data_IF_322260406912
#
_entry.id   IF_322260406912
#
_cell.length_a   1.000
_cell.length_b   1.000
_cell.length_c   1.000
_cell.angle_alpha   90.00
_cell.angle_beta   90.00
_cell.angle_gamma   90.00
#
_symmetry.space_group_name_H-M   'P 1'
#
loop_
_entity.id
_entity.type
_entity.pdbx_description
1 polymer ?
#
# COMPACT_ATOMS: atom_id res chain seq x y z
N UNK A 1 1.35 3.44 -59.83
CA UNK A 1 2.50 3.78 -60.78
C UNK A 1 3.55 3.41 -59.88
N UNK A 2 4.54 2.54 -60.82
CA UNK A 2 6.03 2.54 -60.52
C UNK A 2 6.31 1.94 -58.22
N UNK A 3 6.47 1.18 -58.06
CA UNK A 3 7.74 -0.08 -59.13
C UNK A 3 9.04 0.38 -58.60
N UNK A 4 9.85 -0.27 -57.49
CA UNK A 4 11.24 -1.10 -57.59
C UNK A 4 11.66 -1.76 -56.50
N UNK A 5 11.81 -3.02 -56.51
CA UNK A 5 12.64 -4.22 -56.56
C UNK A 5 13.70 -3.79 -56.81
N UNK A 6 14.30 -4.49 -55.80
CA UNK A 6 15.47 -5.88 -55.58
C UNK A 6 16.94 -5.61 -56.30
N UNK A 7 18.39 -5.72 -56.04
CA UNK A 7 18.31 -7.51 -55.09
C UNK A 7 19.43 -7.45 -54.19
N UNK A 8 19.77 -8.35 -53.60
CA UNK A 8 20.87 -9.37 -53.82
C UNK A 8 22.12 -9.00 -53.88
N UNK A 9 22.79 -9.47 -52.35
CA UNK A 9 23.90 -10.25 -52.83
C UNK A 9 24.56 -10.84 -51.22
N UNK A 10 24.53 -12.23 -51.42
CA UNK A 10 25.83 -13.10 -50.50
C UNK A 10 26.69 -13.14 -50.72
N UNK A 11 27.58 -13.25 -49.39
CA UNK A 11 28.94 -13.62 -49.58
C UNK A 11 28.89 -13.94 -47.92
N UNK A 12 29.54 -15.62 -48.08
CA UNK A 12 29.93 -16.12 -46.81
C UNK A 12 31.63 -16.12 -46.94
N UNK A 13 32.04 -15.80 -45.63
CA UNK A 13 33.66 -16.25 -45.07
C UNK A 13 33.52 -16.53 -43.61
N UNK A 14 34.34 -17.75 -43.35
CA UNK A 14 34.69 -18.16 -42.21
C UNK A 14 35.76 -17.53 -41.73
N UNK A 15 36.39 -17.05 -40.12
CA UNK A 15 37.00 -18.16 -39.88
C UNK A 15 37.52 -17.53 -38.43
N UNK A 16 37.69 -18.61 -37.20
CA UNK A 16 38.01 -19.14 -36.53
C UNK A 16 39.70 -17.94 -35.51
N UNK A 17 39.42 -18.10 -34.41
CA UNK A 17 40.92 -18.07 -33.75
C UNK A 17 39.99 -16.54 -32.67
N UNK A 18 40.34 -16.70 -31.49
CA UNK A 18 41.36 -17.36 -30.14
C UNK A 18 40.49 -16.94 -29.14
N UNK A 19 40.64 -17.91 -27.97
CA UNK A 19 40.47 -17.44 -26.48
C UNK A 19 40.94 -16.19 -26.03
N UNK A 20 40.72 -15.44 -25.61
CA UNK A 20 40.94 -14.56 -24.01
C UNK A 20 39.75 -14.69 -23.37
N UNK A 21 40.57 -15.69 -22.38
CA UNK A 21 39.26 -15.91 -20.87
C UNK A 21 39.74 -14.52 -20.15
N UNK A 22 38.94 -13.09 -19.92
CA UNK A 22 38.36 -12.65 -19.21
C UNK A 22 37.40 -12.62 -18.32
N UNK A 23 37.65 -13.56 -17.47
CA UNK A 23 37.16 -13.37 -15.98
C UNK A 23 36.39 -12.25 -16.18
N UNK A 24 35.47 -12.19 -16.52
CA UNK A 24 34.29 -11.20 -15.96
C UNK A 24 33.62 -11.50 -14.53
N UNK A 25 34.24 -10.80 -13.41
CA UNK A 25 33.29 -11.04 -12.30
C UNK A 25 32.09 -10.49 -11.93
N UNK A 26 31.21 -11.24 -12.74
CA UNK A 26 29.90 -11.16 -12.59
C UNK A 26 29.80 -10.87 -10.76
N UNK A 27 29.58 -9.80 -9.85
CA UNK A 27 28.92 -9.56 -8.98
C UNK A 27 27.84 -9.83 -9.42
N UNK A 28 26.96 -11.01 -8.43
CA UNK A 28 25.39 -11.68 -8.43
C UNK A 28 24.53 -10.28 -7.77
N UNK A 29 24.31 -9.52 -8.35
CA UNK A 29 23.12 -8.36 -8.42
C UNK A 29 22.17 -9.24 -7.57
N UNK A 30 22.22 -8.87 -6.12
CA UNK A 30 21.53 -9.48 -5.25
C UNK A 30 20.11 -9.23 -5.81
N UNK A 31 19.69 -10.48 -5.83
CA UNK A 31 17.87 -9.95 -6.32
C UNK A 31 17.57 -10.27 -5.29
N UNK A 32 16.98 -8.64 -4.78
CA UNK A 32 15.78 -8.18 -3.77
C UNK A 32 14.54 -9.55 -3.42
N UNK A 33 14.96 -10.61 -3.10
CA UNK A 33 13.74 -11.39 -2.32
C UNK A 33 12.58 -10.56 -2.32
N UNK A 34 11.61 -10.69 -3.04
CA UNK A 34 10.57 -10.02 -2.60
C UNK A 34 9.93 -10.58 -1.56
N UNK A 35 10.61 -10.24 -0.46
CA UNK A 35 9.46 -10.87 0.45
C UNK A 35 8.21 -11.23 0.46
N UNK A 36 7.97 -12.62 0.78
CA UNK A 36 6.21 -13.06 0.05
C UNK A 36 6.15 -12.14 1.62
N UNK A 37 4.27 -11.72 1.18
CA UNK A 37 3.63 -10.64 2.13
C UNK A 37 3.25 -11.51 3.21
N UNK A 38 3.90 -10.86 4.03
CA UNK A 38 3.77 -11.37 5.76
C UNK A 38 2.30 -11.75 6.22
N UNK A 39 1.60 -12.70 6.43
CA UNK A 39 0.13 -13.29 6.68
C UNK A 39 -0.10 -12.15 7.40
N UNK A 40 -0.97 -11.26 7.94
CA UNK A 40 -1.43 -10.73 8.79
C UNK A 40 -1.87 -11.22 9.66
N UNK A 41 -1.73 -10.89 10.59
CA UNK A 41 -2.25 -11.72 12.14
C UNK A 41 -3.14 -10.79 12.42
N UNK A 42 -4.08 -9.86 11.58
CA UNK A 42 -5.16 -9.56 11.95
C UNK A 42 -6.36 -10.03 11.31
N UNK A 43 -7.37 -9.66 12.54
CA UNK A 43 -8.39 -10.22 12.27
C UNK A 43 -9.49 -9.22 11.28
N UNK A 44 -10.24 -8.95 10.15
CA UNK A 44 -10.94 -7.91 10.04
C UNK A 44 -12.20 -7.68 10.37
N UNK A 45 -12.10 -6.52 11.38
CA UNK A 45 -13.70 -6.42 12.37
C UNK A 45 -14.78 -6.34 11.58
N UNK A 46 -16.62 -7.00 11.89
CA UNK A 46 -17.14 -7.05 11.40
C UNK A 46 -17.91 -5.52 10.73
N UNK A 47 -17.92 -5.22 9.52
CA UNK A 47 -18.56 -4.13 8.98
C UNK A 47 -20.47 -4.64 9.32
N UNK A 48 -20.50 -2.81 9.60
CA UNK A 48 -21.90 -2.28 9.88
C UNK A 48 -22.62 -2.66 8.55
N UNK A 49 -23.95 -2.98 9.20
CA UNK A 49 -25.05 -2.84 7.76
C UNK A 49 -24.49 -1.67 6.93
N UNK A 50 -24.58 -1.70 5.88
CA UNK A 50 -24.43 -0.92 5.00
C UNK A 50 -23.06 -0.03 4.63
N UNK A 51 -22.29 -0.33 5.69
CA UNK A 51 -20.72 -0.06 5.57
C UNK A 51 -19.61 -0.52 4.36
N UNK A 52 -19.27 -0.28 3.77
CA UNK A 52 -18.61 -0.49 2.93
C UNK A 52 -16.56 0.37 3.61
N UNK A 53 -15.77 -0.50 2.66
CA UNK A 53 -14.44 0.09 2.85
C UNK A 53 -14.36 1.03 1.40
N UNK A 54 -13.72 2.17 1.25
CA UNK A 54 -13.61 3.17 0.75
C UNK A 54 -12.89 3.17 -0.60
N UNK A 55 -13.04 3.49 -1.62
CA UNK A 55 -12.22 3.23 -2.84
C UNK A 55 -10.65 3.08 -2.71
N UNK A 56 -10.21 4.43 -2.81
CA UNK A 56 -8.83 4.22 -2.41
C UNK A 56 -8.19 5.12 -1.38
N UNK A 57 -7.31 5.06 -1.12
CA UNK A 57 -6.94 5.99 0.10
C UNK A 57 -5.45 6.91 -0.78
N UNK A 58 -5.70 8.10 -0.80
CA UNK A 58 -4.73 9.37 -1.16
C UNK A 58 -3.30 9.63 -0.12
N UNK A 59 -3.64 9.54 0.71
CA UNK A 59 -2.43 10.17 2.03
C UNK A 59 -3.16 9.65 3.55
N UNK A 60 -2.03 8.92 4.17
CA UNK A 60 -2.86 9.10 5.33
C UNK A 60 -1.28 9.61 6.62
N UNK A 61 -1.81 9.77 7.56
CA UNK A 61 -0.84 10.57 8.65
C UNK A 61 -1.46 9.78 10.23
N UNK A 62 -0.44 9.91 10.57
CA UNK A 62 -0.66 9.68 12.20
C UNK A 62 0.30 10.47 13.59
N UNK A 63 -0.34 11.46 14.11
CA UNK A 63 0.04 12.27 15.29
C UNK A 63 -0.17 11.78 16.43
N UNK A 64 0.66 12.02 17.19
CA UNK A 64 0.17 11.72 18.59
C UNK A 64 0.23 12.93 19.61
N UNK A 65 -1.40 12.67 20.51
CA UNK A 65 -1.50 13.87 20.94
C UNK A 65 -0.97 14.34 22.62
N UNK A 66 -1.54 15.45 23.10
CA UNK A 66 -0.69 15.54 24.60
C UNK A 66 -0.75 14.44 25.23
N UNK A 67 -1.55 13.64 25.16
CA UNK A 67 -2.07 12.71 26.21
C UNK A 67 -1.49 11.18 25.42
N UNK A 68 -0.55 10.77 24.22
CA UNK A 68 -0.33 10.16 24.31
C UNK A 68 -1.25 9.17 23.51
N UNK A 69 -2.73 9.51 23.56
CA UNK A 69 -3.00 8.81 22.00
C UNK A 69 -2.68 9.13 21.04
N UNK A 70 -3.20 8.65 19.96
CA UNK A 70 -2.89 9.19 18.53
C UNK A 70 -4.17 9.39 17.77
N UNK A 71 -3.36 10.33 17.19
CA UNK A 71 -4.54 11.26 15.69
C UNK A 71 -4.65 10.44 14.65
N UNK A 72 -4.92 9.59 13.98
CA UNK A 72 -5.59 9.42 12.40
C UNK A 72 -6.63 10.45 11.57
N UNK A 73 -5.50 10.63 10.55
CA UNK A 73 -5.82 11.18 9.53
C UNK A 73 -5.57 10.46 7.84
N UNK A 74 -6.97 10.51 7.21
CA UNK A 74 -7.03 10.11 5.74
C UNK A 74 -7.67 10.67 4.88
N UNK A 75 -6.95 10.94 3.85
CA UNK A 75 -7.99 11.28 2.70
C UNK A 75 -8.15 10.55 1.34
N UNK A 76 -9.31 10.26 1.34
CA UNK A 76 -9.90 8.61 0.83
C UNK A 76 -10.62 9.10 -0.73
N UNK A 77 -11.18 8.33 -1.03
CA UNK A 77 -12.43 8.30 -2.63
C UNK A 77 -13.10 7.09 -1.87
N UNK A 78 -14.43 7.39 -2.24
CA UNK A 78 -15.66 6.71 -2.34
C UNK A 78 -16.10 6.39 -3.98
N UNK A 79 -16.55 5.45 -4.34
CA UNK A 79 -17.00 5.07 -5.58
C UNK A 79 -17.84 5.92 -6.20
N UNK A 80 -18.08 7.07 -5.53
CA UNK A 80 -19.22 7.82 -5.87
C UNK A 80 -19.96 8.85 -4.88
N UNK A 81 -20.77 9.47 -5.04
CA UNK A 81 -21.50 10.84 -4.22
C UNK A 81 -22.03 9.76 -3.46
N UNK A 82 -22.28 10.86 -2.53
CA UNK A 82 -23.26 10.89 -0.96
C UNK A 82 -23.01 9.38 0.05
N UNK A 83 -21.72 8.54 0.07
CA UNK A 83 -21.50 8.48 1.24
C UNK A 83 -21.22 9.07 2.37
N UNK A 84 -21.45 8.61 3.72
CA UNK A 84 -21.66 9.29 5.00
C UNK A 84 -20.27 8.85 5.74
N UNK A 85 -20.76 9.02 6.79
CA UNK A 85 -20.08 8.22 8.10
C UNK A 85 -18.78 7.63 8.00
N UNK A 86 -18.09 8.41 7.33
CA UNK A 86 -16.54 8.08 7.26
C UNK A 86 -15.74 7.79 8.45
N UNK A 87 -15.32 6.63 8.44
CA UNK A 87 -14.61 6.27 9.79
C UNK A 87 -13.35 5.30 9.69
N UNK A 88 -12.53 5.15 10.91
CA UNK A 88 -11.48 4.20 10.60
C UNK A 88 -12.54 2.92 11.77
N UNK A 89 -11.97 2.06 10.92
CA UNK A 89 -12.94 0.31 11.77
C UNK A 89 -11.26 -0.24 12.16
N UNK A 90 -10.67 -0.27 13.11
CA UNK A 90 -9.41 -0.89 13.42
C UNK A 90 -9.92 -2.47 13.40
N UNK A 91 -8.52 -3.25 13.21
CA UNK A 91 -8.60 -4.50 13.02
C UNK A 91 -8.32 -5.36 14.18
N UNK A 92 -8.94 -6.56 14.65
CA UNK A 92 -8.94 -7.10 16.17
C UNK A 92 -7.51 -8.01 15.87
N UNK A 93 -6.64 -7.65 17.09
CA UNK A 93 -5.39 -8.60 17.43
C UNK A 93 -5.29 -9.37 18.62
N UNK A 94 -4.80 -10.79 18.24
CA UNK A 94 -5.09 -11.50 19.39
C UNK A 94 -3.27 -11.38 20.14
N UNK A 95 -2.23 -10.92 19.53
CA UNK A 95 -1.47 -10.50 19.99
C UNK A 95 -0.59 -9.13 19.23
N UNK A 96 0.39 -8.31 20.01
CA UNK A 96 0.59 -6.96 19.73
C UNK A 96 1.97 -7.37 18.20
N UNK A 97 1.41 -6.73 17.11
CA UNK A 97 2.07 -7.01 16.21
C UNK A 97 3.42 -6.95 16.37
N UNK A 98 4.31 -7.74 15.19
CA UNK A 98 5.76 -7.64 15.74
C UNK A 98 6.82 -6.85 15.77
N UNK A 99 6.22 -5.95 14.45
CA UNK A 99 6.36 -4.69 13.72
C UNK A 99 5.93 -3.43 14.65
N UNK A 100 4.97 -3.62 15.30
CA UNK A 100 4.01 -2.30 15.64
C UNK A 100 3.68 -1.52 15.20
N UNK A 101 2.83 -2.31 13.71
CA UNK A 101 1.98 -1.76 12.71
C UNK A 101 0.56 -2.46 12.80
N UNK A 102 0.00 -2.15 13.29
CA UNK A 102 -1.69 -1.98 13.10
C UNK A 102 -2.41 -1.53 12.13
N UNK A 103 -3.59 -2.11 11.78
CA UNK A 103 -4.00 -2.40 10.52
C UNK A 103 -5.84 -1.80 11.50
N UNK A 104 -5.73 -0.77 10.11
CA UNK A 104 -7.47 -0.21 10.28
C UNK A 104 -7.81 0.02 8.66
N UNK A 105 -8.96 -0.61 8.74
CA UNK A 105 -10.03 -0.50 7.47
C UNK A 105 -10.54 0.79 7.30
N UNK A 106 -10.28 1.86 6.41
CA UNK A 106 -11.13 3.23 5.91
C UNK A 106 -12.52 2.91 5.22
N UNK A 107 -13.50 3.15 5.96
CA UNK A 107 -14.81 2.38 5.88
C UNK A 107 -15.47 3.88 5.92
N UNK A 108 -17.02 4.04 5.17
CA UNK A 108 -17.79 4.94 4.93
C UNK A 108 -19.55 3.89 4.61
N UNK A 109 -20.39 4.62 5.12
CA UNK A 109 -21.69 4.29 4.80
C UNK A 109 -21.97 4.50 3.49
N UNK A 110 -22.62 3.29 2.57
CA UNK A 110 -23.15 3.34 1.54
C UNK A 110 -24.24 4.76 1.58
N UNK A 111 -24.43 5.26 0.62
CA UNK A 111 -26.08 5.88 0.29
C UNK A 111 -27.14 4.60 0.17
N UNK A 112 -28.29 5.01 0.07
CA UNK A 112 -29.35 4.67 -0.10
C UNK A 112 -29.63 4.93 -1.54
N UNK A 113 -29.09 5.48 -1.95
CA UNK A 113 -29.28 6.00 -3.21
C UNK A 113 -28.04 6.48 -4.40
N UNK A 114 -27.83 5.66 -5.20
CA UNK A 114 -26.80 6.03 -6.07
C UNK A 114 -26.60 7.84 -6.44
N UNK A 115 -25.61 8.41 -5.63
CA UNK A 115 -25.14 9.80 -5.95
C UNK A 115 -24.17 9.97 -7.29
N UNK A 116 -23.19 11.15 -7.10
CA UNK A 116 -22.82 11.30 -8.25
C UNK A 116 -22.02 9.93 -8.76
N UNK A 117 -21.56 9.78 -10.12
CA UNK A 117 -20.61 8.90 -10.71
C UNK A 117 -19.19 9.03 -10.71
N UNK A 118 -18.24 8.48 -10.28
CA UNK A 118 -16.97 8.24 -10.22
C UNK A 118 -16.57 8.58 -8.83
N UNK A 119 -15.32 8.86 -8.66
CA UNK A 119 -14.28 8.75 -7.62
C UNK A 119 -14.29 10.22 -6.83
N UNK A 120 -15.04 10.29 -5.57
CA UNK A 120 -15.58 11.32 -4.52
C UNK A 120 -14.54 11.37 -3.52
N UNK A 121 -13.99 12.72 -3.27
CA UNK A 121 -13.00 12.63 -2.03
C UNK A 121 -14.16 13.21 -0.95
N UNK A 122 -12.77 12.24 -0.39
CA UNK A 122 -13.11 12.22 1.31
C UNK A 122 -12.25 12.59 2.43
N UNK A 123 -12.69 12.53 3.74
CA UNK A 123 -11.25 13.06 4.38
C UNK A 123 -12.11 12.75 5.67
N UNK A 124 -11.23 11.93 6.42
CA UNK A 124 -11.56 11.30 7.87
C UNK A 124 -10.56 11.43 9.06
N UNK A 125 -10.55 12.03 9.88
CA UNK A 125 -10.13 12.34 11.17
C UNK A 125 -10.84 11.71 12.60
N UNK A 126 -9.55 10.88 13.34
CA UNK A 126 -10.29 9.86 14.73
C UNK A 126 -8.92 10.30 15.60
N UNK A 127 -9.27 10.73 16.76
CA UNK A 127 -8.66 9.99 18.06
C UNK A 127 -8.97 8.58 18.42
N UNK A 128 -7.61 7.74 18.58
CA UNK A 128 -7.39 6.46 19.08
C UNK A 128 -6.61 6.23 20.33
N UNK A 129 -7.50 6.13 21.57
CA UNK A 129 -7.25 6.56 22.26
C UNK A 129 -6.45 4.79 23.11
N UNK A 130 -6.55 3.80 22.71
CA UNK A 130 -6.58 2.73 22.97
C UNK A 130 -5.18 1.87 23.26
N UNK A 131 -3.97 2.38 22.71
CA UNK A 131 -2.71 2.27 22.42
C UNK A 131 -1.75 3.47 22.98
N UNK A 132 -1.78 3.76 24.67
CA UNK A 132 -1.02 5.01 24.93
C UNK A 132 0.59 4.96 25.40
N UNK A 133 0.82 3.42 25.33
CA UNK A 133 2.04 2.75 25.69
C UNK A 133 2.98 2.72 24.76
N UNK A 134 2.73 3.48 24.03
CA UNK A 134 3.88 3.72 22.58
C UNK A 134 4.14 2.14 21.88
N UNK A 135 3.43 0.87 22.25
CA UNK A 135 3.50 -0.20 21.23
C UNK A 135 2.95 -0.05 20.28
N UNK A 136 2.45 1.11 19.55
CA UNK A 136 1.53 1.83 18.26
C UNK A 136 3.44 2.03 17.16
N UNK A 137 4.24 1.76 16.65
CA UNK A 137 5.08 2.51 15.55
C UNK A 137 4.47 2.78 14.46
N UNK A 138 3.11 2.23 13.73
CA UNK A 138 2.64 2.62 13.11
C UNK A 138 1.30 2.04 12.60
N UNK A 139 0.55 2.95 11.40
CA UNK A 139 -0.76 2.54 10.91
C UNK A 139 -0.63 2.49 9.83
N UNK A 140 -1.01 0.93 8.97
CA UNK A 140 -1.98 0.73 7.73
C UNK A 140 -2.88 0.99 7.67
N UNK A 141 -3.28 1.86 6.66
CA UNK A 141 -4.36 2.14 6.08
C UNK A 141 -4.90 1.16 5.62
N UNK A 142 -6.02 0.90 5.11
CA UNK A 142 -6.80 -0.14 3.97
C UNK A 142 -7.81 0.49 3.51
N UNK A 143 -7.95 0.24 1.50
CA UNK A 143 -9.26 0.36 1.50
C UNK A 143 -9.11 -0.67 0.61
N UNK A 144 -10.27 -0.50 -0.35
CA UNK A 144 -10.40 -1.71 -1.15
C UNK A 144 -9.69 -1.68 -2.76
N UNK A 145 -8.55 -0.74 -2.89
CA UNK A 145 -7.86 -0.81 -4.06
C UNK A 145 -6.11 -0.54 -3.46
N UNK A 146 -6.14 -0.61 -2.39
CA UNK A 146 -4.61 0.49 -2.03
C UNK A 146 -4.78 0.28 -0.33
N UNK A 147 -3.36 0.40 -0.22
CA UNK A 147 -3.14 0.31 1.15
C UNK A 147 -1.80 1.36 1.28
N UNK A 148 -1.86 2.01 2.56
CA UNK A 148 -0.90 3.34 2.87
C UNK A 148 -0.73 3.09 4.60
N UNK A 149 0.70 2.94 4.29
CA UNK A 149 1.48 2.67 6.23
C UNK A 149 2.17 4.54 6.29
N UNK A 150 1.70 4.85 7.48
CA UNK A 150 1.85 6.49 8.03
C UNK A 150 2.62 5.38 9.60
N UNK A 151 3.49 6.06 9.89
CA UNK A 151 4.42 6.03 10.73
C UNK A 151 3.83 6.76 11.85
N UNK A 152 4.03 6.69 13.39
CA UNK A 152 4.23 7.37 14.12
C UNK A 152 5.83 7.97 14.34
N UNK A 153 5.53 9.49 14.45
CA UNK A 153 6.31 10.38 15.04
C UNK A 153 7.30 10.22 16.40
N UNK A 154 8.17 9.51 16.21
CA UNK A 154 9.11 9.46 17.36
C UNK A 154 9.18 8.12 17.38
N UNK A 155 7.76 7.18 16.73
CA UNK A 155 7.89 5.84 17.12
C UNK A 155 9.03 5.34 15.89
N UNK A 156 10.59 4.27 16.98
CA UNK A 156 11.56 3.89 16.07
C UNK A 156 10.92 3.32 14.69
N UNK A 157 11.59 3.86 13.90
CA UNK A 157 11.30 2.95 12.42
C UNK A 157 12.15 1.73 12.55
N UNK A 158 11.07 0.37 12.00
CA UNK A 158 11.53 -0.89 12.17
C UNK A 158 12.61 -1.36 11.94
N UNK A 159 14.09 -1.58 12.38
CA UNK A 159 15.14 -1.67 12.08
C UNK A 159 14.87 -2.75 10.80
N UNK A 160 15.93 -2.78 9.71
CA UNK A 160 15.71 -3.09 8.46
C UNK A 160 16.92 -4.62 8.84
N UNK A 161 16.17 -5.29 9.19
CA UNK A 161 16.78 -6.62 9.27
C UNK A 161 17.74 -6.82 7.98
#
# INVERSE_FOLDING_TARGET
MLRNAIPFAAAAACLLLAACSEKTTETPAAEAQAEAPKKSLARQAPLYAGQEQVLSIQSASVSTDAGGGLNLEAKASTDGGGWTQVGFLPRVYAATPPDGIYEVDVVAQKPAAPGAAGPTPVEVKSGWDRYKDGRVKGVKFISKTNEVVAMVPGGGQPAAK
#
